data_IF_446112941915
#
_entry.id   IF_446112941915
#
_cell.length_a   1.000
_cell.length_b   1.000
_cell.length_c   1.000
_cell.angle_alpha   90.00
_cell.angle_beta   90.00
_cell.angle_gamma   90.00
#
_symmetry.space_group_name_H-M   'P 1'
#
loop_
_entity.id
_entity.type
_entity.pdbx_description
1 polymer ?
#
# COMPACT_ATOMS: atom_id res chain seq x y z
N UNK A 1 -13.61 -27.08 -45.78
CA UNK A 1 -12.79 -27.42 -44.45
C UNK A 1 -12.05 -26.42 -43.70
N UNK A 2 -12.95 -25.24 -43.42
CA UNK A 2 -12.25 -24.24 -43.26
C UNK A 2 -12.95 -23.92 -41.81
N UNK A 3 -13.83 -24.67 -40.78
CA UNK A 3 -14.41 -24.64 -39.37
C UNK A 3 -13.64 -24.83 -38.12
N UNK A 4 -12.91 -25.82 -38.64
CA UNK A 4 -12.25 -26.59 -37.15
C UNK A 4 -10.65 -25.81 -37.33
N UNK A 5 -9.89 -25.20 -38.25
CA UNK A 5 -8.94 -24.69 -37.91
C UNK A 5 -8.95 -23.38 -36.93
N UNK A 6 -9.97 -22.80 -37.27
CA UNK A 6 -10.64 -21.28 -36.73
C UNK A 6 -10.75 -21.73 -35.25
N UNK A 7 -11.72 -22.70 -34.89
CA UNK A 7 -11.72 -23.07 -34.03
C UNK A 7 -10.71 -23.68 -32.84
N UNK A 8 -10.11 -24.07 -33.37
CA UNK A 8 -8.72 -24.37 -32.94
C UNK A 8 -7.57 -23.27 -32.32
N UNK A 9 -7.75 -21.76 -33.23
CA UNK A 9 -6.88 -20.70 -33.11
C UNK A 9 -7.92 -20.26 -31.99
N UNK A 10 -9.05 -20.05 -32.35
CA UNK A 10 -10.14 -19.18 -30.98
C UNK A 10 -9.78 -19.65 -29.15
N UNK A 11 -9.50 -21.14 -29.09
CA UNK A 11 -9.33 -22.27 -28.26
C UNK A 11 -8.07 -21.83 -27.62
N UNK A 12 -6.92 -21.40 -28.28
CA UNK A 12 -5.36 -21.55 -28.37
C UNK A 12 -5.76 -19.59 -27.45
N UNK A 13 -5.85 -19.04 -28.02
CA UNK A 13 -6.65 -17.33 -27.55
C UNK A 13 -6.66 -17.44 -25.91
N UNK A 14 -7.93 -18.16 -26.11
CA UNK A 14 -8.88 -18.02 -24.61
C UNK A 14 -7.62 -18.75 -23.71
N UNK A 15 -7.30 -20.04 -23.83
CA UNK A 15 -6.26 -20.57 -22.79
C UNK A 15 -5.08 -19.67 -22.22
N UNK A 16 -4.98 -18.93 -23.22
CA UNK A 16 -3.55 -18.26 -22.64
C UNK A 16 -4.18 -16.62 -21.78
N UNK A 17 -5.34 -16.21 -22.15
CA UNK A 17 -6.32 -14.98 -21.72
C UNK A 17 -6.58 -15.77 -20.33
N UNK A 18 -6.34 -16.92 -19.70
CA UNK A 18 -7.56 -17.59 -18.13
C UNK A 18 -6.14 -17.84 -17.51
N UNK A 19 -4.61 -18.15 -18.27
CA UNK A 19 -3.30 -18.29 -17.42
C UNK A 19 -2.91 -17.34 -17.25
N UNK A 20 -3.83 -15.76 -17.15
CA UNK A 20 -2.86 -14.93 -16.96
C UNK A 20 -3.17 -13.88 -15.34
N UNK A 21 -4.38 -14.59 -15.07
CA UNK A 21 -5.63 -13.79 -13.83
C UNK A 21 -5.41 -14.76 -12.72
N UNK A 22 -4.06 -15.34 -12.29
CA UNK A 22 -4.34 -16.28 -11.06
C UNK A 22 -3.12 -15.79 -10.72
N UNK A 23 -2.56 -14.51 -10.65
CA UNK A 23 -1.35 -13.98 -10.32
C UNK A 23 -1.45 -13.12 -8.80
N UNK A 24 -2.58 -13.29 -8.47
CA UNK A 24 -2.92 -12.12 -7.31
C UNK A 24 -4.29 -12.68 -6.54
N UNK A 25 -3.80 -14.00 -5.98
CA UNK A 25 -4.46 -13.98 -4.14
C UNK A 25 -3.65 -14.09 -3.31
N UNK A 26 -3.00 -12.68 -2.88
CA UNK A 26 -2.05 -12.74 -1.66
C UNK A 26 -3.37 -13.24 -0.50
N UNK A 27 -2.79 -14.48 0.17
CA UNK A 27 -2.83 -14.69 1.06
C UNK A 27 -2.45 -13.78 2.21
N UNK A 28 -4.18 -13.39 2.77
CA UNK A 28 -3.71 -13.00 4.01
C UNK A 28 -4.28 -13.85 5.05
N UNK A 29 -3.18 -14.28 5.98
CA UNK A 29 -3.26 -14.62 7.00
C UNK A 29 -3.52 -13.84 8.71
N UNK A 30 -4.46 -13.48 8.76
CA UNK A 30 -5.21 -12.61 9.97
C UNK A 30 -5.10 -13.85 11.54
N UNK A 31 -3.85 -13.51 11.88
CA UNK A 31 -3.81 -13.88 13.27
C UNK A 31 -4.63 -13.34 14.08
N UNK A 32 -6.24 -13.77 14.55
CA UNK A 32 -6.84 -13.09 15.80
C UNK A 32 -6.76 -13.67 16.91
N UNK A 33 -5.88 -13.30 17.47
CA UNK A 33 -5.79 -13.49 18.62
C UNK A 33 -5.70 -12.45 19.77
N UNK A 34 -6.28 -11.80 20.37
CA UNK A 34 -6.34 -11.42 22.02
C UNK A 34 -7.45 -9.93 21.86
N UNK A 35 -8.92 -11.14 22.79
CA UNK A 35 -9.47 -10.08 23.90
C UNK A 35 -9.36 -10.14 25.01
N UNK A 36 -7.89 -9.95 25.79
CA UNK A 36 -7.84 -9.72 26.85
C UNK A 36 -7.07 -8.30 27.27
N UNK A 37 -8.08 -7.24 27.82
CA UNK A 37 -7.98 -6.25 28.74
C UNK A 37 -7.10 -6.55 29.64
N UNK A 38 -5.41 -5.78 30.02
CA UNK A 38 -4.70 -5.95 31.07
C UNK A 38 -4.82 -4.30 30.60
N UNK A 39 -5.39 -3.84 31.58
CA UNK A 39 -4.92 -2.42 32.62
C UNK A 39 -3.46 -2.31 32.74
N UNK A 40 -2.63 -1.68 31.93
CA UNK A 40 -1.35 -1.31 32.88
C UNK A 40 -1.73 0.26 32.82
N UNK A 41 -1.47 -0.08 34.34
CA UNK A 41 -1.16 1.24 35.11
C UNK A 41 -0.84 1.96 34.49
N UNK A 42 -0.73 3.45 34.84
CA UNK A 42 -0.52 5.01 34.31
C UNK A 42 0.01 5.00 35.54
N UNK A 43 1.32 4.46 35.65
CA UNK A 43 2.32 5.46 36.74
C UNK A 43 2.69 6.77 36.05
N UNK A 44 1.89 7.68 35.96
CA UNK A 44 2.43 9.12 35.74
C UNK A 44 3.89 9.72 36.67
N UNK A 45 5.07 8.87 35.93
CA UNK A 45 6.22 9.66 36.05
C UNK A 45 5.92 11.07 35.34
N UNK A 46 5.70 12.01 35.72
CA UNK A 46 5.81 13.45 35.58
C UNK A 46 7.63 13.85 35.49
N UNK A 47 8.26 13.26 34.34
CA UNK A 47 9.65 13.71 34.14
C UNK A 47 8.79 15.16 33.23
N UNK A 48 9.45 16.21 33.49
CA UNK A 48 9.58 17.42 33.01
C UNK A 48 10.94 16.69 32.15
N UNK A 49 10.86 16.33 31.16
CA UNK A 49 11.30 16.32 29.46
C UNK A 49 11.27 17.47 29.40
N UNK A 50 12.46 18.33 29.35
CA UNK A 50 12.71 19.46 28.32
C UNK A 50 12.89 18.88 26.62
N UNK A 51 11.88 18.49 26.08
CA UNK A 51 11.63 17.67 24.90
C UNK A 51 12.16 18.78 23.76
N UNK A 52 13.39 18.81 23.31
CA UNK A 52 14.08 19.56 22.21
C UNK A 52 13.25 19.25 21.24
N UNK A 53 12.24 20.34 20.69
CA UNK A 53 11.54 20.02 19.90
C UNK A 53 12.34 20.11 18.42
N UNK A 54 12.95 18.70 18.08
CA UNK A 54 13.19 18.38 16.08
C UNK A 54 12.31 18.74 15.58
N UNK A 55 13.01 19.46 14.69
CA UNK A 55 12.07 19.73 13.12
C UNK A 55 12.05 18.59 12.33
N UNK A 56 10.60 17.88 12.27
CA UNK A 56 10.78 17.35 11.38
C UNK A 56 11.03 17.18 10.02
N UNK A 57 12.17 15.88 9.16
CA UNK A 57 12.49 16.21 8.03
C UNK A 57 11.37 15.45 6.81
N UNK A 58 11.29 16.73 6.68
CA UNK A 58 10.15 16.82 5.25
C UNK A 58 10.05 16.63 4.13
N UNK A 59 9.78 15.46 3.12
CA UNK A 59 10.14 15.71 1.49
C UNK A 59 9.18 15.59 0.84
N UNK A 60 9.05 16.46 -0.21
CA UNK A 60 7.65 16.35 -1.25
C UNK A 60 9.14 14.62 -2.61
N UNK A 61 7.84 14.04 -2.48
CA UNK A 61 7.88 13.22 -3.37
C UNK A 61 6.88 13.39 -4.93
N UNK A 62 7.54 12.80 -6.04
CA UNK A 62 6.68 13.28 -6.91
C UNK A 62 6.53 12.15 -7.92
N UNK A 63 5.46 11.96 -8.42
CA UNK A 63 5.05 10.60 -9.34
C UNK A 63 4.48 11.12 -10.54
N UNK A 64 4.54 10.62 -12.20
CA UNK A 64 3.78 10.75 -13.11
C UNK A 64 2.84 9.60 -13.13
N UNK A 65 1.61 10.25 -13.24
CA UNK A 65 -0.20 9.28 -13.23
C UNK A 65 -0.62 9.68 -14.34
N UNK A 66 -0.74 8.60 -15.53
CA UNK A 66 -1.69 8.98 -16.78
C UNK A 66 -1.26 10.45 -17.22
N UNK A 67 0.15 10.75 -17.26
CA UNK A 67 0.63 11.65 -18.06
C UNK A 67 0.56 12.95 -17.20
N UNK A 68 -0.20 13.09 -15.78
CA UNK A 68 0.59 14.01 -14.97
C UNK A 68 0.94 14.19 -13.87
N UNK A 69 1.85 15.03 -13.49
CA UNK A 69 2.36 14.73 -12.11
C UNK A 69 1.95 15.14 -11.02
N UNK A 70 2.13 14.49 -9.64
CA UNK A 70 1.51 14.28 -8.58
C UNK A 70 2.63 14.76 -7.57
N UNK A 71 2.22 15.61 -6.55
CA UNK A 71 3.20 15.41 -5.21
C UNK A 71 2.54 15.25 -4.10
N UNK A 72 3.35 14.69 -3.23
CA UNK A 72 2.94 14.06 -1.80
C UNK A 72 3.91 14.49 -0.60
N UNK A 73 3.62 14.70 0.35
CA UNK A 73 4.70 15.05 1.46
C UNK A 73 5.15 14.31 2.38
N UNK A 74 6.44 13.12 2.91
CA UNK A 74 6.66 12.57 3.23
C UNK A 74 7.43 12.85 4.92
N UNK A 75 6.84 12.55 5.68
CA UNK A 75 7.34 12.37 6.70
C UNK A 75 8.70 11.54 6.93
N UNK A 76 10.12 12.11 7.41
CA UNK A 76 10.76 10.91 7.66
C UNK A 76 11.03 10.83 8.69
N UNK A 77 11.15 11.59 9.78
CA UNK A 77 10.62 11.88 10.93
C UNK A 77 10.35 10.59 11.34
N UNK A 78 9.00 10.40 11.14
CA UNK A 78 7.58 9.74 11.69
C UNK A 78 7.47 8.63 10.54
N UNK A 79 8.29 8.40 9.81
CA UNK A 79 8.11 7.29 8.60
C UNK A 79 6.35 7.38 7.62
N UNK A 80 6.27 8.31 7.74
CA UNK A 80 4.18 8.20 7.24
C UNK A 80 4.26 9.38 6.25
N UNK A 81 2.92 8.90 5.26
CA UNK A 81 2.39 10.22 4.39
C UNK A 81 1.61 10.77 4.79
N UNK A 82 2.33 12.10 4.31
CA UNK A 82 1.29 13.47 5.27
C UNK A 82 0.22 13.90 4.01
N UNK A 83 -1.44 13.44 4.22
CA UNK A 83 -1.82 14.25 3.30
C UNK A 83 -2.22 13.25 2.30
N UNK A 84 -2.79 13.31 1.21
CA UNK A 84 -2.90 12.84 -0.30
C UNK A 84 -2.04 13.52 -1.10
N UNK A 85 -1.96 12.50 -2.70
CA UNK A 85 -1.50 13.01 -3.46
C UNK A 85 -1.81 14.10 -4.70
N UNK A 86 -1.43 15.45 -4.48
CA UNK A 86 -1.63 16.61 -4.95
C UNK A 86 -1.02 16.84 -6.60
N UNK A 87 -2.15 17.22 -7.34
CA UNK A 87 -1.74 17.72 -8.61
C UNK A 87 -0.64 18.44 -8.76
N UNK A 88 0.76 18.40 -9.84
CA UNK A 88 1.61 20.00 -9.74
C UNK A 88 0.68 20.53 -10.95
#
# INVERSE_FOLDING_TARGET
>A
MENKKQRLTWSLVIAIFSLGIFCFHSQVSQAATTNTESISSEQQISQNVHAETFKPFLYWHFKSINGHVYKRLYDHTNLHWIGGWIRV
#
